data_IF_587608963788
#
_entry.id   IF_587608963788
#
_cell.length_a   1.000
_cell.length_b   1.000
_cell.length_c   1.000
_cell.angle_alpha   90.00
_cell.angle_beta   90.00
_cell.angle_gamma   90.00
#
_symmetry.space_group_name_H-M   'P 1'
#
loop_
_entity.id
_entity.type
_entity.pdbx_description
1 polymer ?
#
# COMPACT_ATOMS: atom_id res chain seq x y z
N UNK A 1 -26.62 0.16 29.34
CA UNK A 1 -26.71 -0.30 27.78
C UNK A 1 -25.78 -1.34 27.69
N UNK A 2 -25.63 -2.99 28.02
CA UNK A 2 -24.68 -3.42 26.84
C UNK A 2 -24.11 -3.47 25.78
N UNK A 3 -22.62 -2.59 25.80
CA UNK A 3 -22.17 -2.32 24.08
C UNK A 3 -21.80 -4.01 23.61
N UNK A 4 -22.51 -4.45 22.48
CA UNK A 4 -22.40 -5.75 22.10
C UNK A 4 -21.35 -5.24 20.95
N UNK A 5 -20.19 -5.16 20.49
CA UNK A 5 -19.45 -4.93 19.61
C UNK A 5 -19.28 -6.59 18.70
N UNK A 6 -19.34 -6.90 17.49
CA UNK A 6 -19.42 -7.89 17.31
C UNK A 6 -18.21 -7.89 15.44
N UNK A 7 -17.28 -8.48 15.74
CA UNK A 7 -16.48 -8.41 14.38
C UNK A 7 -16.94 -9.49 14.03
N UNK A 8 -17.20 -9.66 12.41
CA UNK A 8 -18.27 -10.64 11.65
C UNK A 8 -16.29 -11.22 11.34
N UNK A 9 -16.36 -12.54 11.77
CA UNK A 9 -14.81 -13.36 11.15
C UNK A 9 -14.97 -13.58 9.66
N UNK A 10 -14.00 -13.65 9.36
CA UNK A 10 -14.14 -13.96 7.99
C UNK A 10 -13.83 -15.65 7.92
N UNK A 11 -15.19 -15.43 6.37
CA UNK A 11 -15.61 -16.77 6.08
C UNK A 11 -14.91 -17.52 5.12
N UNK A 12 -14.84 -18.72 4.69
CA UNK A 12 -14.50 -19.18 3.24
C UNK A 12 -15.86 -19.27 2.61
N UNK A 13 -16.20 -18.78 0.83
CA UNK A 13 -17.00 -19.25 0.67
C UNK A 13 -17.40 -20.77 0.43
N UNK A 14 -18.41 -20.94 -0.19
CA UNK A 14 -19.11 -22.40 0.05
C UNK A 14 -18.15 -23.31 -0.71
N UNK A 15 -18.05 -24.33 -0.60
CA UNK A 15 -16.79 -25.55 -1.13
C UNK A 15 -16.00 -25.28 -1.53
N UNK A 16 -15.35 -23.81 -0.94
CA UNK A 16 -13.64 -23.91 -0.38
C UNK A 16 -13.00 -24.07 0.85
N UNK A 17 -12.19 -25.12 0.73
CA UNK A 17 -11.60 -25.73 1.61
C UNK A 17 -10.62 -24.69 2.30
N UNK A 18 -10.22 -24.32 3.10
CA UNK A 18 -8.57 -23.98 4.19
C UNK A 18 -7.12 -24.14 3.16
N UNK A 19 -6.87 -25.04 2.58
CA UNK A 19 -6.46 -24.89 1.87
C UNK A 19 -6.33 -24.23 0.11
N UNK A 20 -7.25 -24.00 -0.06
CA UNK A 20 -7.67 -23.23 -1.32
C UNK A 20 -7.53 -21.86 -1.11
N UNK A 21 -7.09 -21.69 0.14
CA UNK A 21 -6.80 -20.22 0.56
C UNK A 21 -4.73 -19.99 0.17
N UNK A 22 -4.47 -18.96 -0.32
CA UNK A 22 -3.23 -18.44 -1.06
C UNK A 22 -2.52 -19.01 -0.18
N UNK A 23 -1.70 -19.78 0.67
CA UNK A 23 -0.64 -19.86 1.69
C UNK A 23 0.78 -18.37 1.38
N UNK A 24 1.55 -18.54 2.49
CA UNK A 24 2.71 -17.70 2.17
C UNK A 24 2.98 -18.37 0.92
N UNK A 25 3.67 -17.61 -0.11
CA UNK A 25 4.43 -17.79 -0.65
C UNK A 25 5.78 -17.79 -0.38
N UNK A 26 6.48 -18.28 -1.60
CA UNK A 26 7.70 -18.47 -1.57
C UNK A 26 8.83 -16.63 -1.40
N UNK A 27 7.77 -16.24 -2.80
CA UNK A 27 7.85 -14.64 -2.64
C UNK A 27 8.24 -14.04 -1.32
N UNK A 28 6.90 -14.27 -0.28
CA UNK A 28 6.72 -13.82 0.76
C UNK A 28 7.93 -14.11 2.04
N UNK A 29 8.35 -15.33 1.64
CA UNK A 29 9.41 -15.67 2.88
C UNK A 29 10.93 -15.12 2.36
N UNK A 30 11.08 -14.31 1.14
CA UNK A 30 12.25 -13.88 0.10
C UNK A 30 11.93 -12.48 1.02
N UNK A 31 10.85 -11.97 1.81
CA UNK A 31 11.50 -10.42 2.19
C UNK A 31 11.92 -11.09 3.65
N UNK A 32 12.34 -12.55 4.22
CA UNK A 32 12.83 -12.76 5.73
C UNK A 32 13.93 -12.84 5.47
N UNK A 33 14.81 -11.93 4.98
CA UNK A 33 16.38 -11.77 5.26
C UNK A 33 17.72 -12.29 4.59
N UNK A 34 17.03 -12.66 3.32
CA UNK A 34 17.78 -12.83 2.13
C UNK A 34 18.22 -11.44 1.79
N UNK A 35 19.56 -11.34 2.39
CA UNK A 35 20.44 -10.48 1.92
C UNK A 35 20.70 -10.33 -0.19
N UNK A 36 19.68 -9.22 -0.58
CA UNK A 36 20.35 -8.71 -1.94
C UNK A 36 20.50 -7.56 -1.59
N UNK A 37 21.38 -7.33 -3.12
CA UNK A 37 22.05 -6.24 -3.33
C UNK A 37 21.33 -5.98 -4.64
N UNK A 38 20.47 -5.20 -5.04
CA UNK A 38 19.73 -4.13 -6.13
C UNK A 38 20.79 -3.69 -6.86
N UNK A 39 21.50 -3.50 -7.80
CA UNK A 39 21.76 -2.94 -8.83
C UNK A 39 21.52 -2.44 -10.24
N UNK A 40 21.69 -0.93 -10.59
CA UNK A 40 20.93 -0.36 -11.48
C UNK A 40 21.93 1.14 -11.68
N UNK A 41 21.31 1.88 -12.46
CA UNK A 41 21.70 3.29 -12.86
C UNK A 41 20.79 4.15 -12.43
N UNK A 42 21.15 5.40 -11.64
CA UNK A 42 20.17 6.63 -11.58
C UNK A 42 19.81 6.84 -12.45
N UNK A 43 18.35 7.46 -12.28
CA UNK A 43 17.49 8.12 -12.57
C UNK A 43 17.23 9.16 -12.24
N UNK A 44 17.65 10.69 -12.58
CA UNK A 44 17.44 11.69 -11.90
C UNK A 44 16.37 12.72 -12.39
N UNK A 45 15.55 13.33 -11.26
CA UNK A 45 14.21 14.14 -11.88
C UNK A 45 15.26 15.64 -11.47
N UNK A 46 15.45 16.33 -13.14
CA UNK A 46 16.35 17.32 -12.60
C UNK A 46 15.56 18.52 -12.42
N UNK A 47 15.22 19.72 -11.67
CA UNK A 47 14.78 20.67 -11.91
C UNK A 47 15.16 21.87 -12.98
N UNK A 48 13.76 21.88 -13.70
CA UNK A 48 14.18 23.03 -15.05
C UNK A 48 14.33 24.39 -14.69
N UNK A 49 14.16 24.80 -13.47
CA UNK A 49 14.76 26.12 -13.63
C UNK A 49 15.67 26.23 -12.92
N UNK A 50 16.26 25.58 -11.93
CA UNK A 50 17.52 25.33 -11.25
C UNK A 50 18.69 23.97 -11.45
N UNK A 51 19.79 24.74 -12.24
CA UNK A 51 20.76 23.63 -13.01
C UNK A 51 21.39 23.10 -11.74
N UNK A 52 21.63 21.72 -11.80
CA UNK A 52 22.42 20.64 -10.80
C UNK A 52 21.20 20.69 -9.78
N UNK A 53 20.37 20.95 -9.72
CA UNK A 53 18.97 20.98 -8.68
C UNK A 53 18.40 19.52 -9.05
N UNK A 54 17.81 18.89 -8.04
CA UNK A 54 17.01 17.50 -8.21
C UNK A 54 15.64 17.99 -7.65
N UNK A 55 14.97 17.72 -8.62
CA UNK A 55 13.21 18.77 -8.17
C UNK A 55 12.68 18.07 -7.25
N UNK A 56 12.26 18.93 -6.53
CA UNK A 56 11.63 19.18 -5.51
C UNK A 56 10.21 18.93 -5.87
N UNK A 57 9.14 18.25 -4.93
CA UNK A 57 8.41 18.69 -4.79
C UNK A 57 7.38 18.16 -6.02
N UNK A 58 7.57 17.22 -6.14
CA UNK A 58 6.65 16.23 -7.08
C UNK A 58 5.88 15.47 -6.74
N UNK A 59 4.19 15.80 -6.97
CA UNK A 59 3.54 15.51 -6.23
C UNK A 59 3.11 14.05 -7.26
N UNK A 60 1.65 13.77 -6.57
CA UNK A 60 0.67 11.89 -6.58
C UNK A 60 0.09 12.76 -8.37
N UNK A 61 -0.40 13.73 -8.57
CA UNK A 61 -0.84 14.03 -9.92
C UNK A 61 0.48 14.02 -10.90
N UNK A 62 1.59 14.36 -10.51
CA UNK A 62 2.80 13.97 -11.74
C UNK A 62 3.00 12.99 -11.28
N UNK A 63 3.03 11.59 -10.14
CA UNK A 63 3.39 10.35 -10.92
C UNK A 63 2.52 9.66 -11.27
N UNK A 64 0.89 10.23 -11.16
CA UNK A 64 0.03 9.19 -11.90
C UNK A 64 -1.34 10.22 -11.80
N UNK A 65 -1.06 10.41 -12.89
CA UNK A 65 -2.58 11.49 -13.20
C UNK A 65 -3.78 11.32 -12.52
N UNK A 66 -5.13 11.73 -12.26
CA UNK A 66 -6.19 11.19 -12.20
C UNK A 66 -6.84 10.68 -12.72
N UNK A 67 -7.12 10.73 -13.95
CA UNK A 67 -7.48 10.30 -15.56
C UNK A 67 -6.64 8.72 -15.06
N UNK A 68 -5.65 8.35 -14.69
CA UNK A 68 -5.28 6.72 -14.90
C UNK A 68 -4.96 6.01 -13.57
N UNK A 69 -5.92 6.57 -12.66
CA UNK A 69 -6.83 6.13 -11.32
C UNK A 69 -7.98 5.14 -11.53
N UNK A 70 -8.90 6.21 -12.71
CA UNK A 70 -10.18 4.84 -13.11
C UNK A 70 -9.36 4.00 -13.95
N UNK A 71 -10.30 3.01 -13.63
CA UNK A 71 -10.10 1.85 -13.98
C UNK A 71 -11.37 0.94 -14.93
N UNK A 72 -11.31 0.37 -15.96
CA UNK A 72 -12.20 -0.16 -16.72
C UNK A 72 -12.53 -1.61 -16.39
N UNK A 73 -11.67 -2.52 -15.54
CA UNK A 73 -11.66 -3.68 -15.27
C UNK A 73 -10.53 -4.22 -14.22
N UNK A 74 -10.76 -5.17 -13.76
CA UNK A 74 -9.90 -5.46 -12.86
C UNK A 74 -8.33 -5.94 -13.31
N UNK A 75 -8.74 -6.36 -14.59
CA UNK A 75 -7.34 -7.04 -15.85
C UNK A 75 -6.49 -6.10 -16.28
N UNK A 76 -7.35 -4.85 -16.13
CA UNK A 76 -6.25 -3.71 -17.04
C UNK A 76 -5.79 -2.56 -16.01
N UNK A 77 -6.02 -2.75 -15.22
CA UNK A 77 -6.03 -1.86 -14.30
C UNK A 77 -4.28 -1.38 -13.92
N UNK A 78 -3.44 -2.59 -13.60
CA UNK A 78 -2.18 -2.63 -13.37
C UNK A 78 -1.40 -1.75 -14.67
N UNK A 79 -1.85 -1.95 -16.13
CA UNK A 79 -1.42 -1.34 -16.80
C UNK A 79 -1.73 0.30 -17.50
N UNK A 80 -3.04 0.55 -16.68
CA UNK A 80 -3.17 2.07 -16.43
C UNK A 80 -2.31 2.79 -15.89
N UNK A 81 -1.82 2.08 -14.63
CA UNK A 81 -0.90 2.85 -13.69
C UNK A 81 0.29 2.51 -13.90
N UNK A 82 0.82 1.72 -15.16
CA UNK A 82 2.05 1.73 -15.28
C UNK A 82 2.30 2.95 -16.45
N UNK A 83 1.46 2.65 -17.67
CA UNK A 83 1.33 3.79 -18.43
C UNK A 83 0.96 5.35 -17.97
N UNK A 84 0.48 5.25 -16.65
CA UNK A 84 0.50 6.54 -16.10
C UNK A 84 1.58 6.84 -15.46
N UNK A 85 2.88 6.34 -15.16
CA UNK A 85 4.10 6.52 -14.43
C UNK A 85 4.74 7.73 -15.18
N UNK A 86 4.58 8.68 -14.24
CA UNK A 86 5.73 10.18 -14.91
C UNK A 86 4.82 10.33 -16.40
N UNK A 87 4.50 9.99 -16.82
CA UNK A 87 3.88 10.15 -17.99
C UNK A 87 4.08 11.68 -18.81
N UNK A 88 3.80 12.63 -18.11
CA UNK A 88 3.58 14.22 -18.64
C UNK A 88 5.16 14.56 -17.76
N UNK A 89 5.83 14.21 -16.89
CA UNK A 89 7.07 14.58 -16.28
C UNK A 89 8.02 13.97 -16.84
N UNK A 90 8.45 12.69 -17.47
CA UNK A 90 9.54 11.73 -17.69
C UNK A 90 8.25 11.10 -18.77
N UNK A 91 7.87 11.38 -19.90
CA UNK A 91 7.65 10.24 -20.98
C UNK A 91 8.28 8.86 -20.84
N UNK A 92 9.56 9.40 -21.10
CA UNK A 92 10.30 7.55 -21.68
C UNK A 92 10.56 7.59 -20.03
N UNK A 93 10.00 7.23 -19.24
CA UNK A 93 9.85 6.77 -17.90
C UNK A 93 10.55 5.42 -18.08
N UNK A 94 8.86 4.31 -18.59
CA UNK A 94 9.17 3.01 -18.76
C UNK A 94 10.46 2.52 -19.44
N UNK A 95 10.56 3.37 -20.54
CA UNK A 95 11.61 2.52 -21.21
C UNK A 95 13.38 3.08 -20.68
N UNK A 96 13.00 3.78 -19.92
CA UNK A 96 14.60 4.33 -19.16
C UNK A 96 14.43 2.99 -18.26
N UNK A 97 13.48 2.73 -17.44
CA UNK A 97 13.81 1.80 -16.18
C UNK A 97 13.71 0.40 -16.54
N UNK A 98 13.34 0.07 -17.96
CA UNK A 98 13.82 -1.20 -18.38
C UNK A 98 14.87 -1.57 -19.20
N UNK A 99 15.76 -0.11 -19.20
CA UNK A 99 17.09 -0.15 -19.84
C UNK A 99 18.21 -0.09 -18.27
N UNK A 100 17.67 -0.66 -16.95
CA UNK A 100 18.02 -0.50 -16.14
C UNK A 100 18.59 0.94 -15.19
N UNK A 101 17.73 1.60 -15.66
CA UNK A 101 17.77 3.18 -14.95
C UNK A 101 16.97 2.65 -13.62
N UNK A 102 17.54 2.33 -12.84
CA UNK A 102 16.11 1.81 -11.09
C UNK A 102 16.64 2.25 -10.01
N UNK A 103 17.32 3.39 -10.19
CA UNK A 103 17.49 4.04 -8.88
C UNK A 103 16.58 5.56 -9.13
N UNK A 104 15.31 5.54 -8.91
CA UNK A 104 14.55 6.92 -9.06
C UNK A 104 15.61 8.22 -7.82
N UNK A 105 16.08 9.19 -8.61
CA UNK A 105 16.51 9.94 -7.57
C UNK A 105 15.93 11.59 -8.13
N UNK A 106 14.98 11.90 -6.46
CA UNK A 106 14.21 13.13 -6.62
C UNK A 106 14.63 14.14 -5.69
N UNK A 107 14.25 15.26 -5.45
CA UNK A 107 14.34 16.47 -4.30
C UNK A 107 13.43 15.80 -3.02
N UNK A 108 13.56 16.95 -2.26
CA UNK A 108 12.81 17.29 -0.80
C UNK A 108 11.35 16.96 -1.45
N UNK A 109 10.21 16.51 -0.28
CA UNK A 109 8.70 16.70 -0.54
C UNK A 109 7.86 15.42 -2.32
N UNK A 110 8.81 14.68 -2.52
CA UNK A 110 8.23 13.69 -3.23
C UNK A 110 6.97 12.98 -2.86
N UNK A 111 6.26 13.07 -4.06
CA UNK A 111 4.91 12.09 -3.71
C UNK A 111 4.00 12.73 -2.68
N UNK A 112 4.25 13.99 -2.23
CA UNK A 112 3.12 14.79 -1.90
C UNK A 112 2.15 14.82 -2.59
N UNK A 113 0.54 15.68 -1.64
CA UNK A 113 -0.83 15.68 -2.74
C UNK A 113 -1.76 14.62 -2.47
N UNK A 114 -2.64 14.53 -3.04
CA UNK A 114 -3.71 13.05 -2.98
C UNK A 114 -3.17 11.83 -2.46
N UNK A 115 -3.74 11.21 -1.79
CA UNK A 115 -3.81 9.64 -1.38
C UNK A 115 -3.90 9.15 -3.25
N UNK A 116 -2.76 8.72 -3.74
CA UNK A 116 -3.43 7.86 -4.70
C UNK A 116 -2.17 6.29 -4.73
N UNK A 117 -3.12 5.02 -3.58
CA UNK A 117 -2.52 3.96 -3.95
C UNK A 117 -1.53 3.54 -5.23
N UNK A 118 -2.03 4.14 -6.63
CA UNK A 118 -1.77 3.53 -7.44
C UNK A 118 -0.13 4.01 -8.27
N UNK A 119 -0.08 5.35 -7.45
CA UNK A 119 1.24 5.59 -8.06
C UNK A 119 2.33 4.42 -7.75
N UNK A 120 2.23 4.04 -6.00
CA UNK A 120 3.47 3.16 -6.18
C UNK A 120 3.83 1.90 -6.61
N UNK A 121 2.37 1.29 -7.02
CA UNK A 121 1.68 0.08 -7.75
C UNK A 121 2.26 0.10 -9.15
N UNK A 122 2.05 1.66 -9.58
CA UNK A 122 2.42 1.28 -10.89
C UNK A 122 4.26 2.05 -11.09
N UNK A 123 4.50 2.67 -10.30
CA UNK A 123 6.10 2.63 -10.15
C UNK A 123 6.69 1.05 -10.19
N UNK A 124 6.11 0.26 -9.28
CA UNK A 124 6.66 -1.12 -8.68
C UNK A 124 6.42 -1.96 -10.25
N UNK A 125 5.17 -1.44 -11.12
CA UNK A 125 5.05 -2.56 -11.29
C UNK A 125 5.45 -2.46 -13.21
N UNK A 126 5.90 -1.57 -12.97
CA UNK A 126 6.73 -1.04 -14.78
C UNK A 126 8.31 -1.56 -14.40
N UNK A 127 8.90 -1.47 -13.03
CA UNK A 127 10.42 -2.37 -12.68
C UNK A 127 10.06 -3.65 -13.29
N UNK A 128 8.54 -4.45 -12.29
CA UNK A 128 8.53 -5.71 -12.45
C UNK A 128 8.48 -6.38 -13.89
N UNK A 129 7.61 -5.99 -14.69
CA UNK A 129 7.57 -6.24 -16.34
C UNK A 129 8.95 -6.57 -17.03
N UNK A 130 9.35 -5.40 -16.03
CA UNK A 130 11.00 -6.48 -17.07
C UNK A 130 12.18 -7.10 -16.22
N UNK A 131 11.67 -7.77 -15.20
CA UNK A 131 12.07 -8.47 -13.99
C UNK A 131 12.91 -7.96 -13.07
N UNK A 132 12.89 -6.26 -13.00
CA UNK A 132 14.22 -5.35 -12.48
C UNK A 132 13.08 -5.40 -10.95
N UNK A 133 13.78 -4.18 -10.13
CA UNK A 133 13.26 -3.71 -9.11
C UNK A 133 13.49 -2.30 -9.16
N UNK A 134 12.68 -1.59 -8.59
CA UNK A 134 12.69 -0.20 -8.61
C UNK A 134 13.04 0.46 -7.03
N UNK A 135 14.16 1.21 -7.26
CA UNK A 135 14.53 1.61 -5.73
C UNK A 135 14.75 3.35 -6.01
N UNK A 136 13.35 4.02 -5.05
CA UNK A 136 12.97 5.26 -5.09
C UNK A 136 13.87 6.25 -4.03
N UNK A 137 14.62 7.05 -4.41
CA UNK A 137 15.82 7.87 -3.55
C UNK A 137 15.03 9.36 -3.60
N UNK A 138 14.49 10.08 -1.95
CA UNK A 138 13.96 11.40 -1.94
C UNK A 138 15.00 11.83 -1.21
N UNK A 139 15.20 13.42 -1.18
CA UNK A 139 15.37 13.75 0.12
C UNK A 139 15.35 13.79 1.44
N UNK A 140 14.97 14.62 2.43
CA UNK A 140 14.80 14.51 3.61
C UNK A 140 12.81 14.06 3.82
N UNK A 141 12.19 14.75 2.94
CA UNK A 141 10.50 14.38 3.35
C UNK A 141 10.38 13.59 1.80
N UNK A 142 9.31 13.13 2.15
CA UNK A 142 8.54 12.69 1.18
C UNK A 142 6.75 12.35 1.94
N UNK A 143 6.59 12.28 1.20
CA UNK A 143 4.28 12.13 1.17
C UNK A 143 4.30 10.55 2.11
N UNK A 144 4.02 10.51 3.26
CA UNK A 144 3.96 9.66 4.61
C UNK A 144 2.87 8.51 3.62
N UNK A 145 1.74 9.08 3.19
CA UNK A 145 1.12 8.13 2.30
C UNK A 145 1.70 7.10 1.39
N UNK A 146 2.25 7.70 0.81
CA UNK A 146 2.93 7.22 -0.57
C UNK A 146 4.48 6.74 0.07
N UNK A 147 4.87 6.74 1.48
CA UNK A 147 5.90 6.41 1.66
C UNK A 147 5.51 4.75 2.42
N UNK A 148 4.08 4.64 2.64
CA UNK A 148 3.31 3.79 3.95
C UNK A 148 2.89 2.49 2.49
N UNK A 149 2.15 3.04 1.85
CA UNK A 149 1.61 2.48 0.05
C UNK A 149 2.97 1.87 -0.35
N UNK A 150 4.02 2.06 -0.58
CA UNK A 150 5.36 1.63 -1.05
C UNK A 150 5.74 0.68 -0.04
N UNK A 151 6.04 0.73 0.96
CA UNK A 151 6.07 -0.57 2.25
C UNK A 151 5.28 -1.42 1.89
N UNK A 152 3.73 -1.26 1.93
CA UNK A 152 3.10 -2.06 1.77
C UNK A 152 2.92 -3.32 0.63
N UNK A 153 3.24 -2.71 -0.63
CA UNK A 153 3.35 -2.98 -1.82
C UNK A 153 4.95 -3.81 -1.99
N UNK A 154 5.73 -3.46 -1.54
CA UNK A 154 7.26 -3.86 -1.45
C UNK A 154 8.04 -3.05 -2.39
N UNK A 155 7.67 -1.81 -2.41
CA UNK A 155 8.56 -0.81 -3.40
C UNK A 155 9.76 -0.17 -2.61
N UNK A 156 11.18 -0.43 -2.81
CA UNK A 156 12.28 0.16 -2.11
C UNK A 156 12.01 1.80 -2.41
N UNK A 157 11.86 1.85 -0.77
CA UNK A 157 11.61 3.38 -0.60
C UNK A 157 13.08 3.94 0.47
N UNK A 158 13.61 5.38 0.48
CA UNK A 158 14.94 5.89 1.03
C UNK A 158 15.03 6.67 0.72
N UNK A 159 15.15 7.27 2.24
CA UNK A 159 14.97 8.87 1.96
C UNK A 159 16.62 9.04 2.19
N UNK A 160 17.75 9.92 1.63
CA UNK A 160 18.90 9.68 1.59
C UNK A 160 19.34 11.35 1.06
N UNK A 161 19.08 12.78 1.73
CA UNK A 161 19.74 13.88 1.47
C UNK A 161 20.67 14.49 0.65
N UNK A 162 21.64 13.39 1.54
CA UNK A 162 23.30 13.04 0.58
C UNK A 162 23.28 12.56 -0.36
N UNK A 163 21.97 11.48 -0.75
CA UNK A 163 22.94 10.56 -1.69
C UNK A 163 21.68 11.64 -3.03
N UNK A 164 20.64 12.09 -2.74
CA UNK A 164 20.16 13.12 -3.28
C UNK A 164 21.14 14.28 -4.20
N UNK A 165 21.55 14.96 -2.89
CA UNK A 165 22.81 16.00 -3.64
C UNK A 165 23.94 15.28 -4.35
N UNK A 166 24.62 14.54 -3.98
CA UNK A 166 25.79 13.73 -4.85
C UNK A 166 25.65 13.29 -5.90
N UNK A 167 24.16 12.23 -6.13
CA UNK A 167 24.41 11.31 -7.20
C UNK A 167 23.80 12.18 -8.34
N UNK A 168 24.64 11.10 -9.75
CA UNK A 168 24.44 11.87 -11.08
C UNK A 168 23.63 10.81 -12.17
N UNK A 169 22.67 11.72 -12.92
CA UNK A 169 22.66 10.79 -13.83
C UNK A 169 23.39 9.44 -14.69
N UNK A 170 22.59 8.47 -14.75
CA UNK A 170 23.06 7.24 -15.10
C UNK A 170 24.52 7.03 -14.18
N UNK A 171 24.76 7.44 -13.08
CA UNK A 171 25.62 7.03 -11.83
C UNK A 171 25.14 5.27 -11.79
N UNK A 172 26.53 4.52 -11.47
CA UNK A 172 26.03 3.14 -11.26
C UNK A 172 25.62 3.15 -9.78
N UNK A 173 24.78 2.78 -9.53
CA UNK A 173 24.07 2.48 -7.57
C UNK A 173 23.51 1.37 -7.44
N UNK A 174 24.01 0.47 -6.18
CA UNK A 174 23.64 -0.10 -5.52
C UNK A 174 22.54 -0.24 -4.27
N UNK A 175 21.35 -1.15 -4.13
CA UNK A 175 21.20 -1.17 -2.23
C UNK A 175 21.26 -2.20 -1.57
N UNK A 176 21.65 -2.40 -0.27
CA UNK A 176 21.73 -3.68 0.58
C UNK A 176 20.20 -3.60 1.07
N UNK A 177 19.57 -4.43 0.58
CA UNK A 177 18.13 -4.52 1.02
C UNK A 177 17.69 -5.13 2.56
N UNK A 178 18.67 -6.02 2.98
CA UNK A 178 19.17 -6.10 4.73
C UNK A 178 19.58 -5.33 5.27
N UNK A 179 20.47 -4.17 4.84
CA UNK A 179 21.15 -2.86 5.76
C UNK A 179 20.71 -1.68 5.58
N UNK A 180 20.10 -2.33 4.55
CA UNK A 180 19.34 -0.73 3.72
C UNK A 180 20.24 0.15 3.12
N UNK A 181 21.92 0.16 3.27
CA UNK A 181 22.59 0.78 3.10
C UNK A 181 22.28 1.31 1.06
N UNK A 182 22.67 2.53 0.90
CA UNK A 182 22.78 2.58 -0.35
C UNK A 182 24.04 3.20 -0.56
N UNK A 183 24.70 2.70 -2.03
CA UNK A 183 25.80 3.39 -2.46
C UNK A 183 25.90 3.54 -3.71
N UNK A 184 26.85 4.64 -3.83
CA UNK A 184 27.11 5.27 -5.24
C UNK A 184 28.05 4.57 -5.72
N UNK A 185 28.33 3.15 -6.74
CA UNK A 185 29.31 2.61 -7.00
C UNK A 185 29.93 3.53 -8.06
N UNK A 186 29.53 4.40 -8.70
CA UNK A 186 30.78 5.33 -9.66
C UNK A 186 31.13 6.20 -9.06
N UNK A 187 30.99 6.61 -7.88
CA UNK A 187 31.42 7.77 -7.07
C UNK A 187 32.36 7.09 -5.40
N UNK A 188 32.34 5.67 -5.76
CA UNK A 188 32.44 5.25 -4.44
C UNK A 188 32.18 5.38 -3.37
N UNK A 189 31.27 5.91 -3.08
CA UNK A 189 30.38 6.64 -1.98
C UNK A 189 29.28 5.41 -1.31
N UNK A 190 28.95 5.41 0.23
CA UNK A 190 27.91 5.06 0.72
C UNK A 190 27.23 5.64 1.51
N UNK A 191 26.18 6.05 1.71
CA UNK A 191 24.96 6.54 2.38
C UNK A 191 24.29 5.50 3.35
N UNK A 192 24.02 6.44 4.50
CA UNK A 192 23.34 5.63 5.51
C UNK A 192 21.53 6.61 5.30
N UNK A 193 20.61 5.70 4.95
CA UNK A 193 19.37 6.48 4.73
C UNK A 193 18.60 6.80 6.24
N UNK A 194 17.78 7.64 6.19
CA UNK A 194 17.00 7.98 7.24
C UNK A 194 16.18 6.35 7.70
N UNK A 195 16.25 6.35 9.25
CA UNK A 195 16.03 4.92 9.34
C UNK A 195 14.66 4.63 9.73
N UNK A 196 13.92 3.47 8.99
CA UNK A 196 12.22 3.16 9.35
C UNK A 196 12.11 3.32 10.76
N UNK A 197 10.88 3.51 10.95
CA UNK A 197 10.31 3.19 11.99
C UNK A 197 10.12 1.87 12.39
N UNK A 198 9.77 0.95 13.71
CA UNK A 198 9.43 -0.19 13.97
C UNK A 198 8.51 -1.17 13.24
N UNK A 199 7.32 -0.31 12.68
CA UNK A 199 6.50 -0.83 12.30
C UNK A 199 6.79 -1.11 10.54
N UNK A 200 7.15 -0.66 10.32
CA UNK A 200 7.53 -0.27 8.73
C UNK A 200 9.19 -1.50 8.91
N UNK A 201 10.09 -1.34 9.65
CA UNK A 201 10.67 -2.69 9.60
C UNK A 201 10.10 -4.09 9.90
N UNK A 202 9.08 -4.03 10.90
CA UNK A 202 8.33 -5.33 10.78
C UNK A 202 7.49 -5.45 9.46
N UNK A 203 6.83 -4.69 8.44
CA UNK A 203 6.67 -4.90 7.46
C UNK A 203 7.37 -5.55 6.33
N UNK A 204 8.39 -5.29 6.71
CA UNK A 204 9.40 -4.98 5.11
C UNK A 204 10.03 -6.83 5.85
N UNK A 205 10.32 -7.25 7.19
CA UNK A 205 10.89 -8.31 7.44
C UNK A 205 9.89 -9.07 7.14
N UNK A 206 8.57 -8.92 7.41
CA UNK A 206 7.45 -10.03 6.65
C UNK A 206 6.97 -10.05 5.85
N UNK A 207 8.10 -9.71 4.87
CA UNK A 207 7.46 -9.71 3.30
C UNK A 207 6.49 -8.68 2.40
N UNK A 208 5.91 -7.98 3.22
CA UNK A 208 5.39 -6.90 2.65
C UNK A 208 3.80 -7.26 3.41
N UNK A 209 2.98 -6.08 3.41
CA UNK A 209 1.43 -6.01 3.98
C UNK A 209 0.78 -7.35 3.43
N UNK A 210 1.19 -7.90 2.05
CA UNK A 210 0.06 -9.20 1.68
C UNK A 210 0.37 -10.24 2.18
N UNK A 211 2.11 -10.47 2.40
CA UNK A 211 2.45 -11.87 3.27
C UNK A 211 1.79 -11.87 4.68
N UNK A 212 1.84 -10.52 5.33
CA UNK A 212 1.14 -10.62 6.57
C UNK A 212 -0.21 -10.72 6.50
N UNK A 213 -1.12 -9.90 5.29
CA UNK A 213 -2.73 -10.38 4.86
C UNK A 213 -2.77 -11.79 5.16
N UNK A 214 -1.73 -12.82 4.21
CA UNK A 214 -2.62 -14.27 4.31
C UNK A 214 -2.22 -14.85 5.30
N UNK A 215 -1.57 -14.56 5.94
CA UNK A 215 -1.07 -15.10 7.42
C UNK A 215 -1.89 -14.83 8.40
N UNK A 216 -2.69 -13.77 8.68
CA UNK A 216 -3.89 -13.05 9.25
C UNK A 216 -4.89 -13.86 9.19
N UNK A 217 -5.10 -14.06 7.95
CA UNK A 217 -6.32 -14.52 6.90
C UNK A 217 -6.82 -16.00 7.56
N UNK A 218 -5.26 -16.72 7.63
CA UNK A 218 -5.22 -18.30 7.71
C UNK A 218 -5.32 -18.45 9.36
N UNK A 219 -4.78 -17.31 10.14
CA UNK A 219 -5.21 -17.39 11.56
C UNK A 219 -6.33 -17.01 11.91
N UNK A 220 -6.86 -16.15 11.31
CA UNK A 220 -8.63 -15.39 11.54
C UNK A 220 -9.79 -16.46 11.51
N UNK A 221 -9.41 -17.60 10.39
CA UNK A 221 -10.00 -18.50 10.40
C UNK A 221 -10.65 -19.37 10.57
N UNK A 222 -8.77 -19.91 11.82
CA UNK A 222 -8.97 -21.19 12.33
C UNK A 222 -9.10 -20.63 14.02
N UNK A 223 -9.15 -18.84 14.21
CA UNK A 223 -9.13 -18.93 15.89
C UNK A 223 -9.92 -17.38 15.39
N UNK A 224 -11.34 -17.37 15.44
CA UNK A 224 -12.48 -16.00 15.35
C UNK A 224 -11.37 -15.31 16.05
N UNK A 225 -11.93 -13.49 15.97
CA UNK A 225 -11.15 -12.78 16.92
C UNK A 225 -12.19 -12.48 17.69
N UNK A 226 -12.40 -12.57 19.44
CA UNK A 226 -12.80 -12.09 20.06
C UNK A 226 -13.03 -10.56 21.10
N UNK A 227 -13.95 -9.76 20.85
CA UNK A 227 -14.08 -8.39 21.36
C UNK A 227 -14.39 -8.56 22.63
N UNK A 228 -13.99 -7.88 23.80
CA UNK A 228 -14.77 -7.78 25.39
C UNK A 228 -14.62 -6.60 25.29
N UNK A 229 -15.60 -5.76 26.14
CA UNK A 229 -15.67 -4.50 26.52
C UNK A 229 -15.07 -4.43 27.51
N UNK A 230 -14.28 -3.63 28.09
CA UNK A 230 -13.96 -3.48 29.65
C UNK A 230 -14.85 -3.27 30.49
N UNK A 231 -14.57 -3.75 31.70
CA UNK A 231 -14.96 -3.65 33.13
C UNK A 231 -15.44 -2.45 33.76
N UNK A 232 -16.31 -2.06 34.62
CA UNK A 232 -17.06 -0.78 34.76
C UNK A 232 -15.89 0.36 35.45
N UNK A 233 -14.84 -0.42 36.08
CA UNK A 233 -14.01 0.09 37.17
C UNK A 233 -12.96 0.74 35.49
N UNK A 234 -12.86 0.17 34.74
CA UNK A 234 -11.51 0.52 33.81
C UNK A 234 -12.01 1.36 32.60
N UNK A 235 -13.44 1.40 32.62
CA UNK A 235 -14.23 2.16 31.84
C UNK A 235 -14.18 3.47 32.44
N UNK A 236 -13.95 3.10 33.64
CA UNK A 236 -13.69 5.18 34.92
C UNK A 236 -12.42 5.75 34.06
N UNK A 237 -11.57 4.98 34.02
CA UNK A 237 -10.40 5.34 33.95
C UNK A 237 -9.74 5.79 31.84
N UNK A 238 -10.84 4.92 30.85
CA UNK A 238 -10.50 5.31 29.48
C UNK A 238 -11.17 6.48 29.09
N UNK A 239 -10.74 6.93 28.34
CA UNK A 239 -11.60 7.58 27.06
C UNK A 239 -12.53 7.08 25.89
N UNK A 240 -13.87 7.45 25.74
CA UNK A 240 -14.00 6.46 24.42
C UNK A 240 -13.64 6.12 23.99
N UNK A 241 -12.39 6.59 23.39
CA UNK A 241 -11.54 6.17 21.88
C UNK A 241 -10.68 5.13 22.67
N UNK A 242 -10.62 5.30 23.70
CA UNK A 242 -9.73 4.39 24.86
C UNK A 242 -10.12 2.40 25.11
N UNK A 243 -11.26 3.01 25.58
CA UNK A 243 -12.54 2.38 25.59
C UNK A 243 -12.48 1.23 24.09
N UNK A 244 -12.61 1.51 22.81
CA UNK A 244 -13.08 1.03 21.98
C UNK A 244 -11.94 0.37 21.28
N UNK A 245 -10.29 1.18 21.14
CA UNK A 245 -9.76 0.40 21.03
C UNK A 245 -9.19 -0.62 21.83
N UNK A 246 -9.41 -0.44 23.26
CA UNK A 246 -9.32 -1.84 24.17
C UNK A 246 -9.84 -2.78 24.26
N UNK A 247 -11.30 -3.07 23.74
CA UNK A 247 -11.64 -3.31 23.72
C UNK A 247 -11.71 -4.71 22.16
N UNK A 248 -10.76 -3.99 20.73
CA UNK A 248 -10.34 -4.22 19.83
C UNK A 248 -9.06 -4.75 19.79
N UNK A 249 -8.32 -4.50 20.92
CA UNK A 249 -7.01 -4.98 20.62
C UNK A 249 -6.82 -6.34 20.46
N UNK A 250 -6.23 -6.77 19.79
CA UNK A 250 -5.29 -8.32 19.14
C UNK A 250 -5.00 -8.87 20.55
N UNK A 251 -3.43 -7.72 20.91
CA UNK A 251 -2.74 -8.55 22.25
C UNK A 251 -3.85 -7.79 23.39
N UNK A 252 -4.52 -9.13 24.41
CA UNK A 252 -5.35 -8.55 25.20
C UNK A 252 -4.23 -7.71 26.76
N UNK A 253 -3.26 -8.00 26.46
CA UNK A 253 -1.84 -7.67 27.41
C UNK A 253 -1.42 -6.28 27.54
N UNK A 254 -1.72 -5.96 25.99
CA UNK A 254 -0.79 -4.41 25.78
C UNK A 254 -1.81 -3.34 26.58
N UNK A 255 -0.98 -2.40 26.40
CA UNK A 255 -1.79 -1.33 27.32
C UNK A 255 -2.21 -0.49 26.44
N UNK A 256 -3.26 0.17 26.88
CA UNK A 256 -3.98 1.54 25.71
C UNK A 256 -3.91 3.02 26.01
N UNK A 257 -2.60 3.02 26.25
CA UNK A 257 -2.01 4.70 26.37
C UNK A 257 -1.43 5.51 25.60
N UNK A 258 -1.77 6.78 25.44
CA UNK A 258 -1.25 7.88 24.83
C UNK A 258 0.21 7.29 24.23
N UNK A 259 0.79 7.45 23.03
CA UNK A 259 2.25 6.83 22.22
C UNK A 259 2.51 5.75 22.15
N UNK A 260 1.50 4.62 22.72
CA UNK A 260 1.51 3.03 22.32
C UNK A 260 0.98 2.85 20.84
N UNK A 261 1.64 2.02 20.51
CA UNK A 261 1.18 1.57 18.78
C UNK A 261 0.39 0.02 19.14
N UNK A 262 -0.36 -0.17 19.05
CA UNK A 262 -1.42 -1.29 19.19
C UNK A 262 -2.06 -1.50 17.83
N UNK A 263 -2.20 -3.40 17.34
CA UNK A 263 -2.96 -3.78 16.50
C UNK A 263 -4.10 -3.75 17.42
N UNK A 264 -5.14 -3.87 16.40
CA UNK A 264 -7.06 -3.52 16.52
C UNK A 264 -7.39 -4.40 15.74
N UNK A 265 -8.36 -5.42 15.86
CA UNK A 265 -9.35 -5.39 15.15
C UNK A 265 -10.29 -4.37 14.44
N UNK A 266 -10.50 -4.46 13.00
CA UNK A 266 -11.57 -3.74 12.50
C UNK A 266 -13.27 -4.02 12.29
N UNK A 267 -14.51 -3.41 13.02
CA UNK A 267 -15.34 -3.93 12.51
C UNK A 267 -16.13 -3.02 11.28
N UNK A 268 -15.61 -2.29 10.35
CA UNK A 268 -16.21 -2.21 9.22
C UNK A 268 -14.91 -1.80 8.28
N UNK A 269 -14.81 -1.97 7.27
CA UNK A 269 -13.94 -2.03 5.81
C UNK A 269 -14.66 -1.21 5.16
N UNK A 270 -14.62 0.38 4.99
CA UNK A 270 -15.84 1.80 3.99
C UNK A 270 -13.97 1.37 2.90
N UNK A 271 -15.32 1.44 1.45
CA UNK A 271 -14.29 1.95 0.52
C UNK A 271 -15.30 2.88 -0.16
N UNK A 272 -14.79 3.87 -0.87
CA UNK A 272 -15.57 4.89 -1.80
C UNK A 272 -15.41 3.42 -3.67
N UNK A 273 -16.33 4.22 -4.46
CA UNK A 273 -16.64 3.44 -5.82
C UNK A 273 -14.79 3.79 -6.46
N UNK A 274 -14.19 5.08 -6.24
CA UNK A 274 -12.98 5.82 -6.40
C UNK A 274 -12.04 4.36 -5.71
N UNK A 275 -12.12 3.89 -4.56
CA UNK A 275 -10.89 3.46 -3.57
C UNK A 275 -11.45 1.80 -4.10
N UNK A 276 -12.24 1.07 -3.75
CA UNK A 276 -12.87 0.28 -4.20
C UNK A 276 -12.04 -0.81 -5.45
N UNK A 277 -11.70 -0.39 -6.72
CA UNK A 277 -11.36 -1.15 -7.64
C UNK A 277 -9.50 -1.49 -7.08
N UNK A 278 -9.15 -1.20 -6.44
CA UNK A 278 -7.64 -1.47 -5.68
C UNK A 278 -8.04 -2.05 -4.41
N UNK A 279 -8.62 -2.43 -3.76
CA UNK A 279 -9.09 -2.56 -2.77
C UNK A 279 -9.36 -4.10 -2.72
N UNK A 280 -10.31 -4.21 -3.69
CA UNK A 280 -10.49 -5.87 -4.18
C UNK A 280 -9.58 -6.27 -5.06
N UNK A 281 -9.08 -5.86 -6.19
CA UNK A 281 -7.58 -6.49 -6.46
C UNK A 281 -6.55 -6.53 -5.27
N UNK A 282 -6.33 -5.84 -4.22
CA UNK A 282 -5.66 -6.17 -3.05
C UNK A 282 -5.51 -7.16 -2.87
N UNK A 283 -7.78 -7.35 -2.49
CA UNK A 283 -8.27 -8.49 -1.42
C UNK A 283 -7.91 -9.81 -2.23
N UNK A 284 -8.46 -9.81 -3.63
CA UNK A 284 -8.22 -10.94 -4.26
C UNK A 284 -6.83 -11.16 -4.63
N UNK A 285 -6.06 -10.96 -4.35
CA UNK A 285 -4.21 -11.41 -4.51
C UNK A 285 -4.08 -11.97 -3.09
N UNK A 286 -4.63 -11.06 -2.05
CA UNK A 286 -4.09 -12.17 -0.41
C UNK A 286 -5.33 -13.14 -0.16
N UNK A 287 -6.57 -13.89 -0.73
CA UNK A 287 -7.51 -14.67 -0.68
C UNK A 287 -7.54 -15.50 -1.68
N UNK A 288 -7.13 -14.95 -2.68
CA UNK A 288 -7.65 -15.84 -4.26
C UNK A 288 -9.44 -15.92 -4.71
N UNK A 289 -10.02 -15.09 -4.02
CA UNK A 289 -10.89 -14.64 -3.89
C UNK A 289 -12.09 -15.55 -3.13
N UNK A 290 -11.40 -16.68 -2.68
CA UNK A 290 -12.19 -17.49 -1.97
C UNK A 290 -12.58 -17.08 -0.73
N UNK A 291 -12.20 -16.14 -0.10
CA UNK A 291 -13.18 -15.85 1.52
C UNK A 291 -13.84 -14.79 1.18
N UNK A 292 -14.78 -14.66 1.92
CA UNK A 292 -16.33 -13.82 2.30
C UNK A 292 -15.76 -12.90 3.60
N UNK A 293 -16.20 -11.41 3.98
CA UNK A 293 -16.35 -10.64 4.55
C UNK A 293 -17.68 -10.18 5.47
N UNK A 294 -18.61 -11.03 5.32
CA UNK A 294 -20.35 -10.42 5.80
C UNK A 294 -20.24 -9.56 6.95
N UNK A 295 -20.51 -8.37 6.67
CA UNK A 295 -21.47 -7.01 7.60
C UNK A 295 -19.68 -6.86 7.85
N UNK A 296 -18.30 -6.66 7.53
CA UNK A 296 -17.25 -6.11 7.35
C UNK A 296 -16.69 -5.09 6.53
N UNK A 297 -16.92 -5.57 5.02
CA UNK A 297 -16.72 -5.13 4.14
C UNK A 297 -17.57 -4.10 3.63
N UNK A 298 -17.48 -2.36 3.18
CA UNK A 298 -18.37 -1.91 2.69
C UNK A 298 -18.14 -0.72 1.88
N UNK A 299 -18.97 -0.76 0.44
CA UNK A 299 -18.76 0.13 -0.21
C UNK A 299 -19.63 1.17 -0.56
N UNK A 300 -19.42 2.53 -0.44
CA UNK A 300 -20.61 3.42 -0.83
C UNK A 300 -20.17 4.24 -2.76
N UNK A 301 -21.04 4.31 -3.06
CA UNK A 301 -21.12 4.77 -4.21
C UNK A 301 -21.15 6.46 -4.35
N UNK A 302 -20.30 7.03 -3.84
CA UNK A 302 -20.27 8.72 -3.95
C UNK A 302 -19.59 9.73 -4.52
N UNK A 303 -18.18 8.67 -5.66
CA UNK A 303 -17.27 9.85 -6.42
C UNK A 303 -17.76 9.67 -7.95
N UNK A 304 -18.01 8.43 -8.53
CA UNK A 304 -18.42 8.26 -10.16
C UNK A 304 -19.38 7.90 -10.56
N UNK A 305 -20.46 7.78 -9.79
CA UNK A 305 -21.53 7.40 -9.82
C UNK A 305 -22.37 8.82 -10.61
N UNK A 306 -21.98 10.29 -10.11
CA UNK A 306 -23.10 10.64 -10.77
C UNK A 306 -22.25 11.57 -12.12
N UNK A 307 -21.57 10.71 -12.73
CA UNK A 307 -20.65 11.72 -13.56
C UNK A 307 -21.04 11.65 -14.91
N UNK A 308 -21.78 10.23 -15.16
CA UNK A 308 -22.58 10.24 -16.24
C UNK A 308 -21.69 9.58 -17.22
N UNK A 309 -20.25 9.21 -16.83
CA UNK A 309 -19.03 8.78 -17.86
C UNK A 309 -19.19 6.89 -17.99
N UNK A 310 -18.97 7.01 -19.00
CA UNK A 310 -19.14 5.03 -19.39
C UNK A 310 -18.18 4.31 -18.41
N UNK A 311 -16.57 5.03 -18.40
CA UNK A 311 -15.52 4.51 -17.93
C UNK A 311 -16.13 4.25 -16.53
N UNK A 312 -16.54 5.64 -15.57
CA UNK A 312 -16.70 5.65 -14.12
C UNK A 312 -17.83 4.81 -14.23
N UNK A 313 -18.98 4.62 -14.42
CA UNK A 313 -19.74 3.38 -15.09
C UNK A 313 -19.55 2.38 -14.83
N UNK A 314 -18.46 2.02 -15.59
CA UNK A 314 -17.59 0.47 -15.37
C UNK A 314 -16.89 0.83 -13.79
N UNK A 315 -16.34 1.47 -13.32
CA UNK A 315 -15.45 1.53 -12.51
C UNK A 315 -16.55 1.14 -11.15
N UNK A 316 -17.54 1.92 -11.48
CA UNK A 316 -19.05 1.55 -10.30
C UNK A 316 -19.37 0.11 -10.10
N UNK A 317 -19.64 -0.64 -11.54
CA UNK A 317 -19.74 -2.23 -11.89
C UNK A 317 -19.04 -2.96 -11.29
N UNK A 318 -17.43 -2.43 -11.02
CA UNK A 318 -16.40 -3.36 -9.96
C UNK A 318 -16.84 -3.77 -8.93
N UNK A 319 -17.32 -2.50 -8.39
CA UNK A 319 -17.28 -2.40 -7.09
C UNK A 319 -19.03 -3.30 -6.33
N UNK A 320 -19.97 -3.37 -7.66
CA UNK A 320 -21.39 -4.01 -7.50
C UNK A 320 -21.19 -5.52 -7.99
N UNK A 321 -20.13 -5.83 -8.67
CA UNK A 321 -19.82 -7.15 -8.90
C UNK A 321 -19.08 -7.70 -7.66
N UNK A 322 -18.39 -7.15 -6.52
CA UNK A 322 -17.94 -7.54 -5.75
C UNK A 322 -18.50 -7.79 -4.70
N UNK A 323 -19.73 -6.38 -4.42
CA UNK A 323 -20.58 -6.52 -3.35
C UNK A 323 -21.69 -7.87 -3.43
N UNK A 324 -22.01 -8.12 -4.95
CA UNK A 324 -22.68 -9.26 -4.89
C UNK A 324 -21.83 -10.88 -4.42
N UNK A 325 -20.10 -10.94 -5.14
CA UNK A 325 -19.63 -11.90 -4.20
C UNK A 325 -19.65 -11.82 -3.06
N UNK A 326 -19.38 -11.28 -2.39
CA UNK A 326 -19.44 -10.44 -1.09
C UNK A 326 -20.47 -10.91 0.00
N UNK A 327 -21.89 -11.45 -1.13
CA UNK A 327 -22.95 -11.10 -0.51
C UNK A 327 -23.41 -9.66 0.53
N UNK A 328 -22.95 -8.60 0.02
CA UNK A 328 -22.99 -7.35 0.91
C UNK A 328 -24.10 -6.85 0.57
N UNK A 329 -25.25 -6.22 1.83
CA UNK A 329 -26.65 -5.61 1.82
C UNK A 329 -26.18 -4.26 2.13
N UNK A 330 -27.58 -3.81 2.27
CA UNK A 330 -27.81 -2.38 2.96
C UNK A 330 -27.51 -2.80 4.39
N UNK A 331 -26.76 -1.44 5.26
CA UNK A 331 -26.03 -0.27 5.05
C UNK A 331 -24.32 -0.57 4.43
N UNK A 332 -24.28 -2.40 3.83
CA UNK A 332 -22.91 -2.65 3.69
C UNK A 332 -22.63 -2.27 2.04
N UNK A 333 -23.68 -1.90 1.31
CA UNK A 333 -23.50 -1.61 -0.04
C UNK A 333 -24.72 -0.57 -0.15
N UNK A 334 -24.29 0.63 -0.73
CA UNK A 334 -25.07 2.04 -1.24
C UNK A 334 -24.46 2.40 -2.02
N UNK A 335 -25.75 3.11 -3.12
CA UNK A 335 -25.93 3.78 -3.74
C UNK A 335 -26.65 4.86 -3.90
N UNK A 336 -26.37 5.87 -4.58
CA UNK A 336 -27.28 7.27 -4.11
C UNK A 336 -29.30 7.01 -4.60
N UNK A 337 -29.44 7.57 -3.10
CA UNK A 337 -31.10 7.21 -2.94
C UNK A 337 -31.28 6.20 -2.17
N UNK A 338 -30.29 5.13 -1.71
CA UNK A 338 -30.10 4.75 -0.72
C UNK A 338 -29.84 4.96 0.46
#
# INVERSE_FOLDING_TARGET
>A
MRRTATVSPARLKPGVAPADVPGPRPSDAAGDGARRVLRGKALVFWDPKVPGKKRDAIDTDQITPAADCVSESLETLDERWKAGSFRHLMPDFRERVHRGETFLLAGDRFAIGSSREMSPAGLKGVAEEAGLELVVVAGANMGDIFRRNAFNLGLHVVQSPEAVADAEGGDAMSFDTATRRLTNDTKGKTYDPVPLTPKEEGIRRSGGIFAVGRRELARSIATPPSIAWPDAETVRRLTTTQQIVWAHRVDKDAQVEPGATLRVYADLLPASDGTAPFAIHTFNQITGGNAIFPRQAAIANDHFVFTGKEADERQTAIGREFARQQHLVKPYYATPGD
#
